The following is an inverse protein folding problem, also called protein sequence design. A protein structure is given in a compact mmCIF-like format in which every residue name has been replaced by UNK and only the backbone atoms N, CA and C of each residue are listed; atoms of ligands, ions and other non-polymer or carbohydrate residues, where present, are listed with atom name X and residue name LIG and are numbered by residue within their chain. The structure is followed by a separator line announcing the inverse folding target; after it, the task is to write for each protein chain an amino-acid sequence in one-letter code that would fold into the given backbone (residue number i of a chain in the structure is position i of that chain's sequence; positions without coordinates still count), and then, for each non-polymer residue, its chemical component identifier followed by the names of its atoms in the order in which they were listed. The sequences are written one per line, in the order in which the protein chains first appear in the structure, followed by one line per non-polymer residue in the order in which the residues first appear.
data_IF_718818655309
#
_entry.id   IF_718818655309
#
_cell.length_a   1.000
_cell.length_b   1.000
_cell.length_c   1.000
_cell.angle_alpha   90.00
_cell.angle_beta   90.00
_cell.angle_gamma   90.00
#
_symmetry.space_group_name_H-M   'P 1'
#
loop_
_entity.id
_entity.type
_entity.pdbx_description
1 polymer ?
#
# COMPACT_ATOMS: atom_id res chain seq x y z
N UNK A 1 -15.93 -5.90 -43.55
CA UNK A 1 -17.05 -5.13 -42.30
C UNK A 1 -17.24 -3.79 -42.27
N UNK A 2 -18.74 -3.49 -42.50
CA UNK A 2 -19.24 -2.19 -42.39
C UNK A 2 -19.31 -1.63 -41.28
N UNK A 3 -18.79 0.00 -41.11
CA UNK A 3 -18.89 0.24 -39.84
C UNK A 3 -20.36 0.82 -39.22
N UNK A 4 -20.44 0.26 -37.97
CA UNK A 4 -22.40 0.71 -37.69
C UNK A 4 -22.26 2.16 -38.34
N UNK A 5 -23.91 2.21 -38.88
CA UNK A 5 -24.00 3.62 -39.32
C UNK A 5 -24.80 4.26 -37.70
N UNK A 6 -23.80 4.79 -36.84
CA UNK A 6 -23.87 5.44 -35.64
C UNK A 6 -24.46 7.07 -36.04
N UNK A 7 -24.69 8.02 -36.93
CA UNK A 7 -25.34 9.32 -37.51
C UNK A 7 -26.27 9.27 -36.76
N UNK A 8 -27.01 8.61 -36.77
CA UNK A 8 -28.72 8.76 -35.99
C UNK A 8 -28.54 8.92 -34.50
N UNK A 9 -27.22 8.43 -33.92
CA UNK A 9 -27.48 8.51 -32.11
C UNK A 9 -26.15 9.22 -31.77
N UNK A 10 -25.48 9.88 -33.21
CA UNK A 10 -24.39 11.04 -32.88
C UNK A 10 -25.31 12.26 -32.30
N UNK A 11 -24.52 13.05 -30.99
CA UNK A 11 -25.16 14.56 -30.60
C UNK A 11 -24.86 15.59 -31.26
N UNK A 12 -25.71 15.94 -31.71
CA UNK A 12 -25.56 17.17 -32.55
C UNK A 12 -25.51 18.70 -31.85
N UNK A 13 -24.20 19.19 -31.93
CA UNK A 13 -23.79 20.34 -31.49
C UNK A 13 -22.61 21.34 -32.13
N UNK A 14 -22.06 22.46 -31.32
CA UNK A 14 -20.98 23.34 -31.92
C UNK A 14 -20.30 22.34 -31.32
N UNK A 15 -19.89 21.87 -30.30
CA UNK A 15 -18.91 20.89 -29.93
C UNK A 15 -18.66 19.73 -30.68
N UNK A 16 -17.43 19.43 -31.08
CA UNK A 16 -17.10 17.97 -31.15
C UNK A 16 -17.66 16.78 -30.24
N UNK A 17 -18.39 15.72 -30.78
CA UNK A 17 -18.54 14.44 -30.69
C UNK A 17 -17.25 13.62 -29.92
N UNK A 18 -17.38 13.13 -29.03
CA UNK A 18 -15.71 11.69 -28.59
C UNK A 18 -15.97 10.89 -30.13
N UNK A 19 -16.91 11.00 -30.37
CA UNK A 19 -16.38 9.81 -31.66
C UNK A 19 -15.52 10.59 -32.57
N UNK A 20 -15.76 11.83 -33.29
CA UNK A 20 -15.76 12.23 -34.56
C UNK A 20 -13.75 12.65 -33.54
N UNK A 21 -13.30 12.50 -33.14
CA UNK A 21 -12.07 12.74 -32.89
C UNK A 21 -10.92 11.40 -33.12
N UNK A 22 -12.01 10.22 -32.60
CA UNK A 22 -11.29 8.79 -32.50
C UNK A 22 -11.14 8.09 -33.88
N UNK A 23 -9.79 7.63 -34.02
CA UNK A 23 -9.23 7.10 -35.41
C UNK A 23 -8.99 5.76 -34.89
N UNK A 24 -9.74 5.09 -35.53
CA UNK A 24 -9.90 3.27 -35.55
C UNK A 24 -9.72 2.70 -36.44
N UNK A 25 -8.39 2.36 -36.81
CA UNK A 25 -8.27 1.43 -37.88
C UNK A 25 -9.24 0.19 -38.18
N UNK A 26 -9.66 -0.48 -37.38
CA UNK A 26 -10.50 -2.36 -37.27
C UNK A 26 -11.90 -1.61 -36.96
N UNK A 27 -13.06 -2.18 -37.82
CA UNK A 27 -13.81 -2.29 -37.83
C UNK A 27 -14.73 -2.83 -37.06
N UNK A 28 -14.11 -3.87 -36.49
CA UNK A 28 -14.86 -4.79 -35.07
C UNK A 28 -14.69 -3.65 -33.86
N UNK A 29 -13.38 -3.26 -33.67
CA UNK A 29 -13.04 -2.45 -32.68
C UNK A 29 -13.74 -1.34 -32.61
N UNK A 30 -14.17 -0.48 -33.39
CA UNK A 30 -15.07 0.43 -33.85
C UNK A 30 -16.17 -0.05 -33.49
N UNK A 31 -16.69 -0.56 -33.47
CA UNK A 31 -18.63 -0.97 -33.52
C UNK A 31 -18.88 -1.59 -31.62
N UNK A 32 -17.29 -1.94 -31.11
CA UNK A 32 -17.56 -2.57 -29.88
C UNK A 32 -17.53 -1.26 -29.03
N UNK A 33 -16.59 -0.27 -29.81
CA UNK A 33 -16.43 1.27 -28.82
C UNK A 33 -17.29 1.65 -28.99
N UNK A 34 -18.64 1.75 -29.78
CA UNK A 34 -19.86 2.45 -30.22
C UNK A 34 -20.82 1.70 -29.18
N UNK A 35 -20.95 0.90 -28.91
CA UNK A 35 -21.86 -0.16 -28.76
C UNK A 35 -21.53 -0.52 -26.77
N UNK A 36 -20.29 -0.25 -26.17
CA UNK A 36 -20.05 -0.04 -24.95
C UNK A 36 -19.78 0.96 -24.29
N UNK A 37 -19.42 2.02 -24.89
CA UNK A 37 -19.24 3.15 -24.56
C UNK A 37 -20.14 4.43 -24.75
N UNK A 38 -20.68 4.34 -25.98
CA UNK A 38 -21.58 4.67 -26.58
C UNK A 38 -21.41 6.49 -26.82
N UNK A 39 -19.88 6.55 -27.68
CA UNK A 39 -18.59 7.32 -27.85
C UNK A 39 -19.22 9.03 -28.43
N UNK A 40 -20.54 8.43 -29.47
CA UNK A 40 -20.97 9.08 -30.34
C UNK A 40 -21.85 10.11 -29.55
N UNK A 41 -22.18 9.15 -28.20
CA UNK A 41 -23.65 10.03 -27.40
C UNK A 41 -22.84 11.14 -26.41
N UNK A 42 -21.16 11.20 -26.48
CA UNK A 42 -20.58 12.00 -26.00
C UNK A 42 -19.66 13.47 -26.33
N UNK A 43 -20.27 14.10 -25.55
CA UNK A 43 -19.35 15.48 -25.98
C UNK A 43 -17.97 16.17 -25.49
N UNK A 44 -17.35 16.66 -26.22
CA UNK A 44 -15.84 17.46 -25.58
C UNK A 44 -15.95 18.91 -25.68
N UNK A 45 -16.38 19.64 -24.63
CA UNK A 45 -16.82 20.81 -23.92
C UNK A 45 -15.19 21.42 -23.43
N UNK A 46 -14.75 22.53 -24.09
CA UNK A 46 -13.17 22.64 -23.47
C UNK A 46 -13.65 23.44 -21.90
N UNK A 47 -14.25 23.94 -21.56
CA UNK A 47 -14.32 24.72 -20.36
C UNK A 47 -15.65 24.07 -19.71
N UNK A 48 -15.37 24.29 -18.04
CA UNK A 48 -16.37 23.61 -17.09
C UNK A 48 -17.87 25.08 -17.70
N UNK A 49 -16.99 25.93 -17.48
CA UNK A 49 -18.36 27.11 -17.71
C UNK A 49 -19.64 26.90 -18.91
N UNK A 50 -18.83 26.68 -20.03
CA UNK A 50 -19.63 26.43 -21.46
C UNK A 50 -20.50 25.19 -21.17
N UNK A 51 -19.91 24.10 -20.44
CA UNK A 51 -20.64 22.71 -19.95
C UNK A 51 -21.60 22.67 -19.19
N UNK A 52 -21.33 23.49 -18.17
CA UNK A 52 -22.89 24.21 -16.93
C UNK A 52 -23.71 24.82 -17.98
N UNK A 53 -23.72 25.60 -18.89
CA UNK A 53 -24.46 26.46 -19.32
C UNK A 53 -25.18 25.63 -20.40
N UNK A 54 -24.45 24.93 -20.96
CA UNK A 54 -24.97 23.92 -21.84
C UNK A 54 -26.12 22.47 -21.50
N UNK A 55 -25.63 22.27 -20.06
CA UNK A 55 -25.64 20.91 -19.98
C UNK A 55 -27.53 20.94 -18.54
N UNK A 56 -27.44 22.20 -18.10
CA UNK A 56 -28.08 22.38 -16.92
C UNK A 56 -29.31 22.81 -17.22
N UNK A 57 -29.64 23.31 -18.68
CA UNK A 57 -30.91 23.85 -18.90
C UNK A 57 -31.72 22.59 -19.92
N UNK A 58 -32.53 21.86 -19.89
CA UNK A 58 -33.43 20.64 -20.28
C UNK A 58 -33.38 21.75 -22.07
N UNK A 59 -33.99 22.24 -21.63
CA UNK A 59 -33.91 23.51 -23.62
C UNK A 59 -32.81 23.36 -24.05
N UNK A 60 -31.63 23.60 -23.83
CA UNK A 60 -30.53 23.64 -24.35
C UNK A 60 -30.08 22.46 -24.76
N UNK A 61 -29.90 21.41 -23.40
CA UNK A 61 -29.37 20.17 -24.07
C UNK A 61 -29.33 19.55 -25.76
N UNK A 62 -28.31 19.14 -26.07
CA UNK A 62 -28.28 18.37 -27.33
C UNK A 62 -29.27 17.38 -27.65
N UNK A 63 -29.54 16.92 -28.50
CA UNK A 63 -30.34 15.76 -28.55
C UNK A 63 -29.11 14.46 -28.81
N UNK A 64 -29.83 13.58 -27.76
CA UNK A 64 -28.98 12.45 -28.03
C UNK A 64 -27.33 12.31 -26.81
N UNK A 65 -27.10 13.47 -26.28
CA UNK A 65 -25.92 14.03 -25.52
C UNK A 65 -25.98 12.77 -24.01
N UNK A 66 -25.49 11.89 -23.75
CA UNK A 66 -25.54 11.42 -22.20
C UNK A 66 -24.34 12.01 -20.79
N UNK A 67 -23.48 12.17 -21.84
CA UNK A 67 -22.11 13.08 -20.53
C UNK A 67 -20.96 13.89 -21.59
N UNK A 68 -20.73 14.97 -21.07
CA UNK A 68 -19.26 15.52 -21.57
C UNK A 68 -18.84 15.91 -20.67
N UNK A 69 -17.17 15.64 -21.12
CA UNK A 69 -15.94 15.82 -20.89
C UNK A 69 -15.33 17.56 -21.19
N UNK A 70 -15.14 18.16 -20.38
CA UNK A 70 -13.91 19.42 -19.93
C UNK A 70 -12.61 18.72 -20.20
N UNK A 71 -12.26 19.40 -21.11
CA UNK A 71 -10.58 19.92 -20.71
C UNK A 71 -9.60 19.42 -19.45
N UNK A 72 -10.01 19.65 -18.17
CA UNK A 72 -9.80 19.19 -16.80
C UNK A 72 -10.62 17.53 -16.56
N UNK A 73 -11.21 17.30 -17.92
CA UNK A 73 -11.69 15.97 -17.19
C UNK A 73 -12.78 16.15 -15.96
N UNK A 74 -13.59 17.63 -15.85
CA UNK A 74 -14.63 17.19 -15.08
C UNK A 74 -15.78 16.25 -16.01
N UNK A 75 -16.49 15.72 -15.51
CA UNK A 75 -17.24 14.62 -16.32
C UNK A 75 -19.01 15.41 -15.50
N UNK A 76 -19.55 15.89 -16.72
CA UNK A 76 -21.26 16.57 -16.70
C UNK A 76 -21.94 15.67 -16.91
N UNK A 77 -22.93 15.40 -16.69
CA UNK A 77 -24.35 14.82 -16.73
C UNK A 77 -25.62 15.92 -17.28
N UNK A 78 -26.22 15.92 -17.90
CA UNK A 78 -27.20 16.78 -18.53
C UNK A 78 -28.86 16.75 -17.72
N UNK A 79 -29.26 17.24 -17.33
CA UNK A 79 -30.49 17.36 -17.33
C UNK A 79 -31.23 16.20 -18.37
N UNK A 80 -32.52 15.72 -17.50
CA UNK A 80 -32.93 16.28 -15.90
C UNK A 80 -32.19 15.65 -14.74
N UNK A 81 -31.34 14.81 -14.98
CA UNK A 81 -30.78 14.21 -14.05
C UNK A 81 -28.85 15.07 -13.56
N UNK A 82 -29.10 16.22 -13.99
CA UNK A 82 -27.68 17.06 -14.30
C UNK A 82 -26.92 16.46 -12.57
N UNK A 83 -26.00 15.97 -12.97
CA UNK A 83 -24.65 15.94 -12.13
C UNK A 83 -23.24 16.06 -12.41
N UNK A 84 -22.49 16.78 -11.94
CA UNK A 84 -20.89 16.80 -12.26
C UNK A 84 -19.77 16.01 -10.91
N UNK A 85 -18.77 15.68 -11.90
CA UNK A 85 -18.10 15.17 -11.09
C UNK A 85 -16.99 15.32 -11.38
N UNK A 86 -16.00 16.20 -10.77
CA UNK A 86 -15.13 17.00 -11.06
C UNK A 86 -13.70 16.19 -11.28
N UNK A 87 -13.01 16.31 -12.78
CA UNK A 87 -11.59 15.37 -12.72
C UNK A 87 -10.77 15.89 -12.26
N UNK A 88 -10.26 14.49 -11.70
CA UNK A 88 -8.46 14.68 -10.58
C UNK A 88 -7.76 15.32 -11.40
N UNK A 89 -7.17 16.98 -11.43
CA UNK A 89 -6.55 17.58 -12.64
C UNK A 89 -5.29 16.72 -13.13
N UNK A 90 -5.19 16.88 -14.21
CA UNK A 90 -3.82 15.97 -14.45
C UNK A 90 -3.89 14.57 -14.60
N UNK A 91 -4.56 13.84 -15.44
CA UNK A 91 -4.14 12.31 -16.06
C UNK A 91 -3.51 12.14 -16.80
N UNK A 92 -2.32 11.87 -16.80
CA UNK A 92 -1.63 11.59 -18.24
C UNK A 92 -2.21 10.48 -18.91
N UNK A 93 -2.46 10.51 -20.59
CA UNK A 93 -2.52 9.23 -21.05
C UNK A 93 -1.97 7.64 -21.11
N UNK A 94 -2.64 6.93 -20.46
CA UNK A 94 -1.93 5.33 -20.28
C UNK A 94 -1.45 4.82 -21.30
N UNK A 95 -2.56 4.70 -22.18
CA UNK A 95 -2.89 4.04 -23.61
C UNK A 95 -3.10 4.44 -24.78
N UNK A 96 -3.32 5.29 -24.63
CA UNK A 96 -3.24 5.92 -26.49
C UNK A 96 -2.27 7.34 -25.89
N UNK A 97 -1.19 6.91 -26.42
CA UNK A 97 0.19 7.80 -25.94
C UNK A 97 0.42 8.42 -27.68
N UNK A 98 0.82 9.60 -28.00
CA UNK A 98 0.78 10.47 -29.30
C UNK A 98 2.11 10.16 -29.85
N UNK A 99 3.33 9.76 -28.92
CA UNK A 99 4.58 9.54 -29.12
C UNK A 99 5.29 8.49 -28.08
N UNK A 100 6.08 7.77 -28.86
CA UNK A 100 7.30 7.20 -27.99
C UNK A 100 8.39 8.14 -27.64
N UNK A 101 8.81 9.07 -27.82
CA UNK A 101 9.81 10.26 -27.44
C UNK A 101 8.91 10.71 -26.41
N UNK A 102 7.72 11.41 -26.27
CA UNK A 102 6.60 11.75 -25.38
C UNK A 102 7.06 10.77 -24.54
N UNK A 103 6.79 9.45 -24.02
CA UNK A 103 7.09 8.37 -23.69
C UNK A 103 8.64 8.74 -22.84
N UNK A 104 9.33 8.59 -23.29
CA UNK A 104 10.91 8.49 -23.04
C UNK A 104 11.23 9.85 -22.43
N UNK A 105 10.70 11.03 -22.29
CA UNK A 105 11.41 11.96 -21.67
C UNK A 105 10.49 12.26 -20.63
N UNK A 106 9.41 11.62 -20.41
CA UNK A 106 8.30 11.41 -18.95
C UNK A 106 8.70 10.30 -18.50
N UNK A 107 9.62 9.38 -18.64
CA UNK A 107 10.04 8.40 -17.95
C UNK A 107 11.42 8.92 -17.49
N UNK A 108 12.01 9.36 -18.34
CA UNK A 108 13.63 10.14 -17.74
C UNK A 108 13.10 11.09 -16.56
N UNK A 109 12.02 12.03 -16.65
CA UNK A 109 11.81 12.98 -15.74
C UNK A 109 11.34 12.28 -14.43
N UNK A 110 10.58 11.39 -14.37
CA UNK A 110 10.19 10.66 -13.46
C UNK A 110 11.26 9.72 -12.32
N UNK A 111 12.11 9.57 -13.53
CA UNK A 111 13.78 8.65 -12.61
C UNK A 111 14.30 9.68 -12.32
N UNK A 112 14.42 11.50 -12.69
CA UNK A 112 15.03 11.88 -12.15
C UNK A 112 14.72 12.61 -11.19
N UNK A 113 13.02 12.76 -10.71
CA UNK A 113 12.57 13.11 -9.78
C UNK A 113 11.97 11.83 -8.53
N UNK A 114 12.36 10.89 -8.75
CA UNK A 114 12.60 9.55 -8.13
C UNK A 114 14.40 9.39 -7.17
N UNK A 115 15.15 10.14 -8.21
CA UNK A 115 16.44 9.87 -7.63
C UNK A 115 16.40 11.29 -6.69
N UNK A 116 16.42 12.38 -6.71
CA UNK A 116 16.56 13.53 -6.27
C UNK A 116 15.67 13.00 -4.69
N UNK A 117 14.47 12.66 -4.40
CA UNK A 117 13.87 12.04 -3.42
C UNK A 117 14.28 11.35 -2.74
N UNK A 118 15.00 9.85 -3.20
CA UNK A 118 15.70 9.56 -2.75
C UNK A 118 17.24 9.88 -2.14
N UNK A 119 17.82 10.76 -3.11
CA UNK A 119 19.05 11.36 -2.60
C UNK A 119 18.72 12.37 -1.04
N UNK A 120 17.44 13.00 -1.18
CA UNK A 120 17.16 13.67 -0.26
C UNK A 120 16.98 12.33 0.88
N UNK A 121 16.17 11.78 1.05
CA UNK A 121 15.79 10.62 1.93
C UNK A 121 17.23 9.91 2.54
N UNK A 122 18.39 9.88 1.70
CA UNK A 122 19.49 9.26 2.36
C UNK A 122 20.47 10.27 2.82
N UNK A 123 20.68 11.86 2.45
CA UNK A 123 21.15 12.60 2.76
C UNK A 123 21.00 13.02 3.81
N UNK A 124 19.17 13.17 4.21
CA UNK A 124 18.29 13.91 5.30
C UNK A 124 18.42 13.10 6.16
N UNK A 125 17.38 12.22 6.37
CA UNK A 125 17.33 11.38 7.59
C UNK A 125 18.11 10.44 7.76
N UNK A 126 19.07 9.89 7.06
CA UNK A 126 19.69 8.65 7.57
C UNK A 126 21.20 9.76 8.19
N UNK A 127 21.86 10.25 7.21
CA UNK A 127 23.04 10.97 8.30
C UNK A 127 22.03 11.75 9.60
N UNK A 128 21.09 12.63 9.42
CA UNK A 128 20.47 12.90 10.57
C UNK A 128 20.84 12.13 11.88
N UNK A 129 19.74 10.85 11.53
CA UNK A 129 19.47 10.10 12.76
C UNK A 129 21.08 9.21 12.93
N UNK A 130 22.31 8.91 12.15
CA UNK A 130 23.29 7.92 12.71
C UNK A 130 24.08 9.37 13.09
N UNK A 131 23.98 10.73 13.25
CA UNK A 131 24.56 11.73 13.70
C UNK A 131 24.18 11.62 15.46
N UNK A 132 22.71 11.86 15.80
CA UNK A 132 21.88 11.71 16.67
C UNK A 132 22.76 10.13 17.63
N UNK A 133 22.51 8.81 17.03
CA UNK A 133 23.15 7.86 17.34
C UNK A 133 24.46 8.17 17.86
N UNK A 134 25.21 8.70 17.21
CA UNK A 134 26.48 9.17 17.70
C UNK A 134 26.97 10.19 19.37
N UNK A 135 26.10 10.78 19.01
CA UNK A 135 25.89 11.81 20.22
C UNK A 135 25.43 11.02 21.44
N UNK A 136 24.27 10.13 21.39
CA UNK A 136 23.96 8.88 22.23
C UNK A 136 24.58 8.76 22.45
N UNK A 137 25.31 7.46 21.73
CA UNK A 137 26.72 6.57 22.26
C UNK A 137 27.94 7.34 23.35
N UNK A 138 27.85 8.64 22.80
CA UNK A 138 29.23 9.10 23.64
C UNK A 138 28.58 9.33 25.00
N UNK A 139 27.58 10.28 24.66
CA UNK A 139 26.68 10.26 26.12
C UNK A 139 26.19 9.28 27.03
N UNK A 140 26.32 7.89 26.50
CA UNK A 140 26.35 6.91 27.29
C UNK A 140 27.83 6.57 27.85
N UNK A 141 28.65 6.63 27.24
CA UNK A 141 30.19 6.02 27.36
C UNK A 141 30.09 7.09 28.95
N UNK A 142 30.32 8.79 28.99
CA UNK A 142 30.56 9.61 29.68
C UNK A 142 29.76 8.92 30.99
N UNK A 143 28.26 8.75 30.66
CA UNK A 143 27.82 8.33 32.37
C UNK A 143 28.33 6.96 32.94
N UNK A 144 28.67 6.37 31.89
CA UNK A 144 29.27 5.00 32.29
C UNK A 144 30.61 5.20 33.02
N UNK A 145 31.37 6.24 32.29
CA UNK A 145 32.98 6.86 32.96
C UNK A 145 32.13 7.09 34.64
N UNK A 146 31.39 7.71 34.66
CA UNK A 146 30.86 8.52 35.98
C UNK A 146 30.64 7.56 37.02
N UNK A 147 29.64 6.51 36.27
CA UNK A 147 29.50 5.58 37.44
C UNK A 147 30.44 4.97 37.70
N UNK A 148 31.28 4.43 37.09
CA UNK A 148 32.70 3.36 37.41
C UNK A 148 33.81 4.41 38.36
N UNK A 149 33.32 5.57 38.18
CA UNK A 149 34.17 6.51 39.27
C UNK A 149 33.50 6.71 40.99
N UNK A 150 32.19 6.98 40.36
CA UNK A 150 31.64 7.11 41.91
C UNK A 150 31.13 5.79 42.55
N UNK A 151 31.47 4.60 42.05
CA UNK A 151 31.72 3.20 42.37
C UNK A 151 33.15 3.12 43.27
N UNK A 152 33.57 3.73 42.66
CA UNK A 152 35.24 3.52 42.98
C UNK A 152 35.40 4.50 44.57
N UNK A 153 34.84 5.44 44.53
CA UNK A 153 34.97 6.50 45.70
C UNK A 153 33.70 5.45 46.39
N UNK A 154 32.74 5.32 46.39
CA UNK A 154 31.88 3.92 47.43
C UNK A 154 32.97 3.35 47.63
N UNK A 155 33.85 2.47 47.02
CA UNK A 155 34.73 1.25 47.58
C UNK A 155 35.75 2.70 48.33
N UNK A 156 35.99 3.02 48.40
CA UNK A 156 36.93 3.93 49.17
C UNK A 156 36.41 4.43 50.54
N UNK A 157 34.96 5.31 50.36
CA UNK A 157 34.17 5.51 51.45
C UNK A 157 33.95 4.26 52.03
N UNK A 158 33.56 3.40 51.80
CA UNK A 158 33.41 2.09 52.74
C UNK A 158 34.34 1.34 53.28
N UNK A 159 35.63 1.52 53.04
CA UNK A 159 37.31 1.43 53.36
C UNK A 159 37.34 2.17 54.51
N UNK A 160 37.36 3.57 54.17
CA UNK A 160 37.31 4.66 55.37
C UNK A 160 35.99 4.38 56.41
N UNK A 161 35.03 4.19 56.83
CA UNK A 161 34.32 3.69 57.36
C UNK A 161 34.35 2.66 57.97
N UNK A 162 35.35 1.64 57.70
CA UNK A 162 35.84 0.12 58.32
C UNK A 162 36.58 0.58 59.32
N UNK A 163 37.27 1.42 59.07
CA UNK A 163 39.19 2.18 59.52
C UNK A 163 38.39 2.84 60.85
N UNK A 164 37.46 4.16 60.23
CA UNK A 164 36.54 5.12 61.27
C UNK A 164 36.08 3.83 62.73
N UNK A 165 35.35 2.74 62.15
CA UNK A 165 34.90 2.05 63.00
C UNK A 165 35.80 1.38 63.98
N UNK A 166 36.66 0.89 63.47
CA UNK A 166 38.08 0.50 64.30
C UNK A 166 38.58 1.16 65.11
N UNK A 167 38.63 2.90 64.70
CA UNK A 167 38.94 3.55 65.72
C UNK A 167 38.13 4.31 66.82
N UNK A 168 37.21 3.76 67.59
CA UNK A 168 36.54 4.15 68.67
C UNK A 168 37.46 4.74 69.62
N UNK A 169 38.37 5.78 69.74
CA UNK A 169 38.56 6.97 71.33
C UNK A 169 38.22 8.02 70.98
N UNK A 170 37.50 8.78 71.71
CA UNK A 170 37.23 10.01 72.08
C UNK A 170 36.31 10.89 71.62
N UNK A 171 35.33 11.88 71.80
CA UNK A 171 34.47 12.58 70.91
C UNK A 171 34.96 13.58 71.27
N UNK A 172 34.60 14.99 70.13
CA UNK A 172 34.47 16.50 70.74
C UNK A 172 32.99 16.65 69.90
N UNK A 173 32.95 17.77 70.21
CA UNK A 173 31.14 18.05 70.14
C UNK A 173 30.68 18.68 68.70
N UNK A 174 30.32 18.11 67.56
CA UNK A 174 29.05 18.09 66.70
C UNK A 174 28.21 17.49 66.70
N UNK A 175 28.22 16.50 67.01
CA UNK A 175 27.75 15.12 66.40
C UNK A 175 26.22 14.91 66.13
N UNK A 176 25.02 16.29 66.22
CA UNK A 176 23.63 16.10 65.91
C UNK A 176 23.41 16.83 64.95
N UNK A 177 24.25 16.98 64.25
CA UNK A 177 23.96 17.83 62.83
C UNK A 177 24.69 16.85 61.91
N UNK A 178 25.82 15.93 62.29
CA UNK A 178 26.42 14.59 61.31
C UNK A 178 25.82 13.53 61.37
N UNK A 179 24.87 13.32 62.65
CA UNK A 179 23.85 12.61 62.67
C UNK A 179 22.40 12.79 61.58
N UNK A 180 22.29 14.01 61.53
CA UNK A 180 21.00 14.39 60.90
C UNK A 180 21.64 13.96 59.61
N UNK A 181 22.39 14.05 58.90
CA UNK A 181 23.35 14.17 57.83
C UNK A 181 23.53 12.86 57.26
N UNK A 182 24.14 11.63 58.29
CA UNK A 182 24.25 10.79 58.06
C UNK A 182 22.55 9.61 57.63
N UNK A 183 21.65 10.13 58.57
CA UNK A 183 20.49 9.73 58.63
C UNK A 183 19.80 10.07 57.30
N UNK A 184 20.10 10.99 56.51
CA UNK A 184 19.29 11.77 55.27
C UNK A 184 20.15 10.73 54.12
N UNK A 185 21.42 10.87 54.52
CA UNK A 185 22.27 10.12 53.34
C UNK A 185 22.21 8.47 53.31
N UNK A 186 21.70 7.75 54.86
CA UNK A 186 21.45 6.56 54.34
C UNK A 186 19.74 6.13 53.71
N UNK A 187 18.63 7.35 54.37
CA UNK A 187 17.85 7.35 53.19
C UNK A 187 17.53 7.40 52.08
N UNK A 188 18.37 8.43 51.71
CA UNK A 188 18.81 8.75 50.10
C UNK A 188 19.60 6.94 49.56
N UNK A 189 20.56 6.75 50.49
CA UNK A 189 21.28 5.37 49.84
C UNK A 189 19.97 4.20 49.59
N UNK A 190 19.07 4.13 50.54
CA UNK A 190 18.12 3.50 50.32
C UNK A 190 17.09 3.57 49.36
N UNK A 191 16.67 4.58 49.06
CA UNK A 191 15.72 4.88 47.84
C UNK A 191 16.73 4.95 46.40
N UNK A 192 17.25 5.21 46.39
CA UNK A 192 18.75 4.83 45.30
C UNK A 192 18.67 3.29 44.70
N UNK A 193 18.93 2.34 46.32
CA UNK A 193 18.71 1.06 46.19
C UNK A 193 18.06 0.40 45.64
N UNK A 194 16.41 0.56 46.21
CA UNK A 194 14.98 0.73 45.44
C UNK A 194 14.65 0.50 44.22
N UNK A 195 15.46 1.72 43.85
CA UNK A 195 15.33 2.05 42.24
C UNK A 195 15.89 1.42 41.42
N UNK A 196 17.04 1.12 41.75
CA UNK A 196 18.16 0.55 41.13
C UNK A 196 17.43 -1.14 40.87
N UNK A 197 16.68 -1.81 41.73
CA UNK A 197 16.57 -2.91 41.63
C UNK A 197 15.28 -2.90 41.03
N UNK A 198 14.46 -2.11 41.30
CA UNK A 198 13.10 -2.22 39.80
C UNK A 198 13.85 -1.66 38.87
N UNK A 199 14.79 -0.92 38.24
CA UNK A 199 15.29 -0.74 36.64
C UNK A 199 16.37 -2.18 36.52
N UNK A 200 16.12 -2.64 37.50
CA UNK A 200 16.95 -3.97 36.70
C UNK A 200 15.95 -5.10 36.66
N UNK A 201 14.84 -5.24 37.68
CA UNK A 201 13.57 -6.10 37.00
C UNK A 201 13.37 -5.89 36.11
N UNK A 202 12.76 -4.30 35.37
CA UNK A 202 12.23 -3.90 34.51
C UNK A 202 13.11 -4.43 33.03
N UNK A 203 14.51 -3.93 33.47
CA UNK A 203 15.12 -4.86 32.09
C UNK A 203 15.53 -6.03 31.58
N UNK A 204 15.30 -6.89 32.84
CA UNK A 204 15.07 -8.23 32.86
C UNK A 204 13.75 -9.14 32.49
N UNK A 205 12.67 -8.25 32.37
CA UNK A 205 11.33 -8.37 31.97
C UNK A 205 11.17 -7.91 30.66
N UNK A 206 11.72 -6.71 29.80
CA UNK A 206 11.44 -6.53 28.56
C UNK A 206 12.64 -6.94 27.73
N UNK A 207 13.72 -8.07 28.88
CA UNK A 207 14.95 -8.94 27.93
C UNK A 207 13.84 -10.04 27.22
N UNK A 208 13.35 -10.51 28.43
CA UNK A 208 12.80 -11.90 28.17
C UNK A 208 11.78 -11.93 26.99
N UNK A 209 11.02 -10.62 26.90
CA UNK A 209 9.67 -10.28 26.02
C UNK A 209 10.69 -9.85 24.41
N UNK A 210 11.91 -9.40 24.49
CA UNK A 210 12.45 -9.02 23.60
C UNK A 210 13.13 -10.53 22.77
N UNK A 211 13.43 -11.12 23.83
CA UNK A 211 14.01 -13.12 23.33
C UNK A 211 12.49 -13.43 23.11
N UNK A 212 11.51 -13.55 23.53
CA UNK A 212 10.24 -14.18 22.96
C UNK A 212 10.16 -13.84 21.52
N UNK A 213 9.74 -12.67 21.41
CA UNK A 213 9.38 -12.25 20.46
C UNK A 213 10.27 -12.71 18.86
N UNK A 214 11.89 -12.35 19.79
CA UNK A 214 12.60 -12.71 18.16
C UNK A 214 12.46 -14.37 18.21
N UNK A 215 12.10 -14.95 18.99
CA UNK A 215 11.83 -16.23 18.43
C UNK A 215 10.82 -16.64 17.77
N UNK A 216 9.42 -16.04 17.99
CA UNK A 216 8.38 -16.05 17.32
C UNK A 216 8.58 -15.67 16.15
N UNK A 217 9.61 -14.50 15.86
CA UNK A 217 9.66 -14.06 14.51
C UNK A 217 10.69 -14.92 13.85
N UNK A 218 11.52 -15.32 14.10
CA UNK A 218 12.29 -17.03 13.32
C UNK A 218 11.24 -17.85 13.06
N UNK A 219 10.75 -18.37 13.81
CA UNK A 219 9.73 -19.38 13.42
C UNK A 219 8.96 -18.86 12.62
N UNK A 220 8.43 -18.10 12.69
CA UNK A 220 7.48 -17.27 11.13
C UNK A 220 8.51 -16.82 10.22
N UNK A 221 9.57 -16.78 10.17
CA UNK A 221 10.82 -16.13 8.68
C UNK A 221 10.49 -17.46 7.99
N UNK A 222 10.95 -18.68 9.29
CA UNK A 222 10.85 -20.46 8.52
C UNK A 222 10.08 -20.86 7.82
N UNK A 223 8.71 -20.60 8.64
CA UNK A 223 7.44 -21.13 7.76
C UNK A 223 6.94 -20.63 6.46
N UNK A 224 7.12 -18.95 6.61
CA UNK A 224 7.56 -18.22 5.17
C UNK A 224 8.57 -18.91 4.28
N UNK A 225 9.76 -18.75 4.57
CA UNK A 225 10.65 -19.41 3.54
C UNK A 225 10.44 -20.88 3.21
N UNK A 226 9.56 -22.30 4.10
CA UNK A 226 9.02 -22.99 3.56
C UNK A 226 8.21 -23.53 2.51
N UNK A 227 7.34 -21.90 3.15
CA UNK A 227 5.89 -21.95 1.67
C UNK A 227 6.49 -21.29 0.26
N UNK A 228 7.47 -20.38 0.52
CA UNK A 228 8.03 -20.09 -0.59
C UNK A 228 9.01 -20.97 -1.56
N UNK A 229 9.18 -21.90 -0.88
CA UNK A 229 10.19 -23.10 -1.81
C UNK A 229 8.79 -24.22 -1.95
N UNK A 230 7.95 -24.48 -1.19
CA UNK A 230 6.99 -25.32 -1.86
C UNK A 230 6.06 -24.24 -3.33
N UNK A 231 5.57 -23.08 -2.99
CA UNK A 231 5.47 -22.55 -4.01
C UNK A 231 6.22 -22.72 -5.47
N UNK A 232 7.63 -22.46 -5.58
CA UNK A 232 8.76 -22.13 -6.62
C UNK A 232 8.90 -23.86 -6.93
N UNK A 233 8.07 -24.84 -6.24
CA UNK A 233 8.37 -26.16 -6.94
C UNK A 233 7.19 -26.15 -7.86
N UNK A 234 6.25 -25.38 -8.05
CA UNK A 234 5.25 -25.38 -9.07
C UNK A 234 5.40 -25.08 -10.19
N UNK A 235 5.68 -25.04 -11.13
CA UNK A 235 5.65 -24.58 -12.62
C UNK A 235 3.91 -24.20 -13.51
N UNK A 236 4.48 -22.70 -14.08
CA UNK A 236 2.95 -22.89 -14.83
C UNK A 236 3.14 -21.70 -15.49
N UNK A 237 2.20 -21.64 -17.00
CA UNK A 237 2.15 -20.97 -17.54
C UNK A 237 0.83 -20.25 -17.65
N UNK A 238 0.77 -19.03 -18.11
CA UNK A 238 -0.85 -18.41 -18.61
C UNK A 238 -0.46 -17.83 -19.59
N UNK A 239 -1.17 -18.38 -21.15
CA UNK A 239 -1.07 -18.01 -22.05
C UNK A 239 -2.56 -17.42 -22.42
N UNK A 240 -2.37 -16.21 -23.38
CA UNK A 240 -3.93 -15.30 -23.63
C UNK A 240 -3.95 -15.61 -25.10
N UNK A 241 -4.73 -16.46 -25.78
CA UNK A 241 -5.01 -16.12 -27.35
C UNK A 241 -6.19 -15.70 -27.81
N UNK A 242 -5.86 -14.30 -28.13
CA UNK A 242 -7.04 -13.18 -28.41
C UNK A 242 -7.60 -14.04 -29.78
N UNK A 243 -6.91 -14.36 -30.54
CA UNK A 243 -7.00 -15.09 -31.98
C UNK A 243 -8.19 -16.27 -32.05
N UNK A 244 -8.20 -17.27 -30.37
CA UNK A 244 -8.81 -18.13 -30.55
C UNK A 244 -9.86 -17.48 -29.42
N UNK A 245 -9.90 -16.35 -28.85
CA UNK A 245 -10.91 -16.51 -27.63
C UNK A 245 -10.63 -16.96 -26.25
N UNK A 246 -8.94 -17.80 -26.11
CA UNK A 246 -8.58 -18.69 -25.16
C UNK A 246 -7.59 -18.42 -23.82
N UNK A 247 -7.80 -18.64 -23.15
CA UNK A 247 -6.95 -18.45 -21.82
C UNK A 247 -6.72 -19.91 -21.62
N UNK A 248 -5.32 -19.67 -21.89
CA UNK A 248 -4.70 -21.23 -21.73
C UNK A 248 -4.26 -20.91 -20.04
N UNK A 249 -4.38 -21.93 -19.11
CA UNK A 249 -3.82 -22.43 -17.51
C UNK A 249 -3.43 -23.64 -17.57
N UNK A 250 -1.75 -23.50 -17.71
CA UNK A 250 -1.08 -24.83 -17.54
C UNK A 250 -0.05 -24.46 -16.17
N UNK A 251 -0.56 -25.82 -14.90
CA UNK A 251 -0.03 -26.07 -13.60
C UNK A 251 0.77 -27.33 -14.03
N UNK A 252 2.06 -27.27 -13.60
CA UNK A 252 2.58 -28.58 -13.21
C UNK A 252 3.02 -28.80 -12.32
N UNK A 253 1.99 -29.62 -11.88
CA UNK A 253 2.57 -30.15 -10.36
C UNK A 253 3.77 -30.80 -9.73
N UNK A 254 4.56 -30.79 -9.28
CA UNK A 254 6.21 -31.49 -9.13
C UNK A 254 5.70 -32.57 -8.94
N UNK A 255 6.39 -33.45 -9.47
CA UNK A 255 6.14 -35.00 -9.50
C UNK A 255 5.67 -35.50 -10.21
N UNK A 256 4.22 -35.49 -11.03
CA UNK A 256 3.60 -35.48 -12.25
C UNK A 256 3.91 -35.22 -13.54
N UNK A 257 4.19 -36.40 -14.53
CA UNK A 257 4.52 -35.38 -15.58
C UNK A 257 2.76 -35.68 -16.40
N UNK A 258 2.04 -34.64 -16.90
CA UNK A 258 1.15 -34.54 -17.33
C UNK A 258 1.62 -34.77 -19.20
N UNK A 259 1.17 -35.61 -19.65
CA UNK A 259 1.27 -35.88 -21.20
C UNK A 259 0.78 -35.05 -21.95
N UNK A 260 -0.29 -34.40 -21.39
CA UNK A 260 -0.63 -33.29 -22.52
C UNK A 260 -0.87 -32.28 -21.60
N UNK A 261 -0.83 -30.51 -21.84
CA UNK A 261 -1.28 -29.97 -20.85
C UNK A 261 -2.99 -30.12 -20.88
N UNK A 262 -3.62 -29.47 -19.81
CA UNK A 262 -4.98 -29.55 -19.79
C UNK A 262 -5.18 -28.15 -20.42
N UNK A 263 -5.78 -28.71 -21.61
CA UNK A 263 -6.38 -27.12 -22.69
C UNK A 263 -7.55 -26.79 -21.81
N UNK A 264 -7.71 -26.31 -20.80
CA UNK A 264 -9.04 -25.37 -20.88
C UNK A 264 -9.67 -24.36 -22.09
N UNK A 265 -9.90 -24.87 -23.00
CA UNK A 265 -10.42 -24.66 -24.40
C UNK A 265 -12.12 -23.44 -24.15
N UNK A 266 -11.76 -22.58 -23.45
CA UNK A 266 -13.39 -22.19 -23.39
C UNK A 266 -13.89 -21.12 -24.75
N UNK A 267 -14.15 -21.82 -25.02
CA UNK A 267 -15.02 -20.98 -26.57
C UNK A 267 -16.20 -20.73 -26.40
N UNK A 268 -16.61 -19.23 -26.30
CA UNK A 268 -17.43 -18.98 -26.46
C UNK A 268 -19.00 -19.26 -27.12
N UNK A 269 -18.74 -20.30 -28.05
CA UNK A 269 -19.61 -21.38 -28.43
C UNK A 269 -20.41 -22.41 -27.50
N UNK A 270 -19.38 -23.29 -27.09
CA UNK A 270 -19.35 -24.26 -26.16
C UNK A 270 -19.77 -24.16 -24.47
N UNK A 271 -19.82 -22.81 -23.71
CA UNK A 271 -20.11 -22.01 -22.75
C UNK A 271 -22.00 -21.82 -22.70
N UNK A 272 -22.16 -21.71 -23.99
CA UNK A 272 -23.95 -21.36 -24.42
C UNK A 272 -24.85 -22.65 -23.70
N UNK A 273 -24.20 -24.20 -24.37
CA UNK A 273 -24.94 -25.17 -24.05
C UNK A 273 -24.52 -25.49 -22.79
N UNK A 274 -23.29 -25.39 -21.78
CA UNK A 274 -23.11 -26.26 -20.80
C UNK A 274 -24.06 -26.01 -19.53
N UNK A 275 -24.36 -26.58 -18.32
CA UNK A 275 -24.67 -26.37 -17.09
C UNK A 275 -24.20 -25.32 -16.15
N UNK A 276 -22.73 -25.72 -16.13
CA UNK A 276 -21.91 -24.55 -16.05
C UNK A 276 -21.92 -23.00 -16.27
N UNK A 277 -22.58 -22.51 -17.35
CA UNK A 277 -22.52 -21.66 -17.60
C UNK A 277 -24.03 -21.16 -16.82
N UNK A 278 -24.86 -21.84 -17.25
CA UNK A 278 -26.44 -21.52 -16.17
C UNK A 278 -26.09 -21.00 -15.01
N UNK A 279 -25.33 -21.98 -14.40
CA UNK A 279 -25.04 -22.19 -12.87
C UNK A 279 -24.46 -20.74 -12.57
N UNK A 280 -23.40 -20.46 -13.61
CA UNK A 280 -22.67 -18.78 -13.15
C UNK A 280 -23.48 -17.42 -13.61
N UNK A 281 -24.89 -18.04 -14.51
CA UNK A 281 -25.01 -16.59 -14.74
C UNK A 281 -26.32 -16.76 -13.34
N UNK A 282 -27.02 -17.83 -12.76
CA UNK A 282 -27.91 -18.26 -11.83
C UNK A 282 -27.01 -17.68 -10.29
N UNK A 283 -25.74 -17.11 -10.94
CA UNK A 283 -25.02 -16.54 -9.38
C UNK A 283 -25.50 -15.18 -8.78
N UNK A 284 -26.02 -15.19 -7.73
CA UNK A 284 -26.00 -13.93 -7.45
C UNK A 284 -25.76 -12.51 -7.22
N UNK A 285 -25.67 -11.26 -7.60
CA UNK A 285 -24.80 -10.54 -7.83
C UNK A 285 -23.66 -10.85 -6.65
N UNK A 286 -24.06 -10.80 -5.68
CA UNK A 286 -22.69 -10.91 -4.31
C UNK A 286 -22.02 -12.23 -4.76
N UNK A 287 -22.55 -13.11 -5.08
CA UNK A 287 -21.54 -14.54 -5.36
C UNK A 287 -20.59 -14.33 -6.74
N UNK A 288 -20.95 -13.53 -7.96
CA UNK A 288 -20.57 -12.82 -8.61
C UNK A 288 -18.96 -11.81 -8.43
N UNK A 289 -19.64 -11.18 -7.94
CA UNK A 289 -18.79 -10.17 -7.01
C UNK A 289 -17.96 -10.84 -6.17
N UNK A 290 -17.66 -11.40 -5.50
CA UNK A 290 -17.14 -12.18 -4.41
C UNK A 290 -16.19 -13.14 -5.67
N UNK A 291 -16.73 -14.58 -6.50
CA UNK A 291 -15.70 -14.86 -7.11
C UNK A 291 -14.41 -14.09 -7.81
N UNK A 292 -15.37 -13.00 -8.53
CA UNK A 292 -14.37 -11.95 -9.47
C UNK A 292 -13.39 -11.25 -8.82
N UNK A 293 -13.48 -11.05 -7.40
CA UNK A 293 -12.63 -10.60 -6.49
C UNK A 293 -11.55 -11.71 -5.90
N UNK A 294 -11.94 -12.93 -5.67
CA UNK A 294 -11.20 -13.98 -5.01
C UNK A 294 -10.32 -14.28 -6.25
N UNK A 295 -10.76 -14.39 -7.42
CA UNK A 295 -9.97 -14.56 -8.46
C UNK A 295 -8.52 -13.59 -8.57
N UNK A 296 -8.73 -12.26 -8.77
CA UNK A 296 -7.90 -11.05 -9.16
C UNK A 296 -6.98 -11.19 -7.47
N UNK A 297 -7.66 -11.30 -6.36
CA UNK A 297 -6.58 -11.62 -4.92
C UNK A 297 -5.91 -13.15 -5.98
N UNK A 298 -6.18 -13.79 -6.31
CA UNK A 298 -5.13 -15.03 -6.34
C UNK A 298 -4.35 -14.87 -7.37
N UNK A 299 -4.73 -14.07 -8.26
CA UNK A 299 -3.78 -13.37 -9.45
C UNK A 299 -2.63 -12.45 -9.00
N UNK A 300 -3.16 -11.33 -7.88
CA UNK A 300 -2.27 -10.46 -7.18
C UNK A 300 -0.91 -11.15 -6.97
N UNK A 301 -0.61 -12.53 -6.55
CA UNK A 301 0.69 -12.80 -6.50
C UNK A 301 1.72 -12.85 -7.61
N UNK A 302 0.87 -12.78 -9.27
CA UNK A 302 1.67 -13.38 -10.29
C UNK A 302 1.70 -12.50 -10.68
N UNK A 303 0.78 -11.34 -10.63
CA UNK A 303 1.12 -9.79 -11.28
C UNK A 303 1.98 -8.73 -10.83
N UNK A 304 3.32 -8.72 -11.25
CA UNK A 304 4.32 -8.03 -11.07
C UNK A 304 4.23 -6.28 -11.79
N UNK A 305 2.60 -5.83 -11.14
CA UNK A 305 2.15 -4.54 -11.83
C UNK A 305 2.99 -3.14 -10.77
N UNK A 306 2.98 -2.10 -11.46
CA UNK A 306 3.79 -1.13 -10.52
C UNK A 306 2.99 -0.17 -10.40
N UNK A 307 1.34 -0.56 -10.24
CA UNK A 307 0.59 0.69 -9.56
C UNK A 307 -0.95 -0.46 -8.89
N UNK A 308 -0.82 -0.13 -7.71
CA UNK A 308 -1.59 -1.09 -6.66
C UNK A 308 -2.60 -0.14 -6.02
N UNK A 309 -3.66 0.21 -6.14
CA UNK A 309 -4.88 0.77 -5.83
C UNK A 309 -6.19 -0.33 -5.55
N UNK A 310 -6.72 -0.23 -4.58
CA UNK A 310 -7.75 -0.95 -4.50
C UNK A 310 -8.33 0.79 -3.14
N UNK A 311 -9.22 1.39 -3.44
CA UNK A 311 -9.87 2.02 -2.81
C UNK A 311 -11.61 1.64 -2.51
N UNK A 312 -11.84 1.82 -1.22
CA UNK A 312 -12.46 1.45 -0.73
C UNK A 312 -13.91 0.63 -1.29
N UNK A 313 -14.29 -1.10 -1.43
CA UNK A 313 -15.15 -1.62 -1.61
C UNK A 313 -16.43 -1.36 -0.49
N UNK A 314 -17.51 -0.67 -0.53
CA UNK A 314 -18.28 -0.55 0.21
C UNK A 314 -19.21 -1.58 0.86
N UNK A 315 -19.45 -1.61 2.39
CA UNK A 315 -20.60 -2.41 3.18
C UNK A 315 -20.29 -3.94 3.62
N UNK A 316 -19.85 -4.54 2.21
CA UNK A 316 -20.28 -5.62 2.00
C UNK A 316 -19.34 -6.86 2.92
N UNK A 317 -18.55 -6.03 2.43
CA UNK A 317 -17.02 -7.05 2.92
C UNK A 317 -16.16 -6.22 4.03
N UNK A 318 -17.08 -5.99 4.59
CA UNK A 318 -16.28 -5.41 5.91
C UNK A 318 -15.28 -6.29 6.76
N UNK A 319 -16.19 -7.63 7.10
CA UNK A 319 -15.95 -8.95 7.95
C UNK A 319 -14.84 -9.42 7.02
N UNK A 320 -14.18 -9.17 5.77
CA UNK A 320 -13.22 -9.79 5.43
C UNK A 320 -11.96 -9.17 5.63
N UNK A 321 -12.09 -8.07 5.56
CA UNK A 321 -11.19 -6.56 6.13
C UNK A 321 -10.97 -7.20 7.26
N UNK A 322 -11.47 -7.55 8.48
CA UNK A 322 -11.19 -7.08 9.38
C UNK A 322 -10.14 -8.47 9.80
N UNK A 323 -10.11 -9.67 9.19
CA UNK A 323 -9.88 -11.16 9.15
C UNK A 323 -8.42 -10.35 8.64
N UNK A 324 -8.10 -9.69 7.73
CA UNK A 324 -6.51 -9.35 7.29
C UNK A 324 -6.04 -8.40 8.01
N UNK A 325 -6.41 -7.43 8.54
CA UNK A 325 -5.97 -6.57 9.51
C UNK A 325 -5.74 -7.00 10.90
N UNK A 326 -6.17 -8.49 11.26
CA UNK A 326 -6.09 -9.28 12.74
C UNK A 326 -4.84 -10.09 12.57
N UNK A 327 -4.31 -10.02 11.69
CA UNK A 327 -3.04 -11.05 11.29
C UNK A 327 -1.65 -10.18 11.02
N UNK A 328 -1.76 -9.33 10.88
CA UNK A 328 -0.61 -8.12 11.40
C UNK A 328 -1.18 -7.43 12.27
#
# INVERSE_FOLDING_TARGET
MVVLDASRFETSSEYSSLWSILDISETVVANTVIDQMQVESILLIPTSQEAGKLLKDKSLVPKNCKCAYTLNLDQYYPDPNYRVYSGRGSHRARFLQVSVEDKIRDITKNKEECTERLNLLVTHDIKESLAELKDLQEKMKVSSSKIQGYKKELGSLRMTLAELQNQETTPPPDVTQLEEEVKQLEAKMGNAKAKMEEIRKSSLEKKQEFNNFSATLMDLRQKEKHAYSEVEKWKGSVSISIEEEALNIHVEKPGVHYTSPVKIQLTSKELKKSKTHQDLIMMSGGERSYATVAFIIALWHAIVSPVRILDEFDVFMKDLTALVQGVL
#
